data_IF_177491872363
#
_entry.id   IF_177491872363
#
_cell.length_a   1.000
_cell.length_b   1.000
_cell.length_c   1.000
_cell.angle_alpha   90.00
_cell.angle_beta   90.00
_cell.angle_gamma   90.00
#
_symmetry.space_group_name_H-M   'P 1'
#
loop_
_entity.id
_entity.type
_entity.pdbx_description
1 polymer ?
#
# COMPACT_ATOMS: atom_id res chain seq x y z
N UNK A 1 -44.86 -49.43 11.45
CA UNK A 1 -45.07 -50.89 11.28
C UNK A 1 -43.65 -51.25 11.15
N UNK A 2 -43.41 -52.17 12.30
CA UNK A 2 -42.38 -53.30 12.18
C UNK A 2 -40.84 -52.51 12.25
N UNK A 3 -40.25 -52.40 13.72
CA UNK A 3 -39.13 -53.17 14.09
C UNK A 3 -38.54 -54.51 13.88
N UNK A 4 -37.38 -54.42 13.43
CA UNK A 4 -36.36 -55.44 13.85
C UNK A 4 -35.04 -55.02 14.02
N UNK A 5 -34.90 -55.79 15.57
CA UNK A 5 -33.16 -55.21 16.32
C UNK A 5 -32.78 -57.04 15.39
N UNK A 6 -31.38 -56.70 15.45
CA UNK A 6 -30.96 -58.00 15.65
C UNK A 6 -29.70 -57.79 16.63
N UNK A 7 -29.32 -58.30 17.72
CA UNK A 7 -28.00 -58.15 18.66
C UNK A 7 -27.21 -58.98 18.18
N UNK A 8 -26.00 -59.41 18.79
CA UNK A 8 -25.11 -60.77 19.05
C UNK A 8 -23.53 -60.20 18.57
N UNK A 9 -22.06 -60.53 19.22
CA UNK A 9 -22.07 -60.76 20.17
C UNK A 9 -20.36 -60.30 20.88
N UNK A 10 -19.77 -60.30 21.97
CA UNK A 10 -18.93 -60.27 22.15
C UNK A 10 -17.76 -61.72 21.63
N UNK A 11 -16.54 -61.72 21.64
CA UNK A 11 -15.41 -62.01 21.96
C UNK A 11 -14.31 -61.84 22.63
N UNK A 12 -13.81 -61.94 23.78
CA UNK A 12 -12.25 -61.69 24.39
C UNK A 12 -11.79 -62.59 24.19
N UNK A 13 -9.81 -62.36 24.26
CA UNK A 13 -8.99 -63.50 24.42
C UNK A 13 -7.71 -62.29 24.65
N UNK A 14 -7.22 -62.60 25.61
CA UNK A 14 -6.40 -61.85 26.53
C UNK A 14 -4.77 -62.47 26.70
N UNK A 15 -3.94 -61.55 26.62
CA UNK A 15 -2.63 -62.55 27.70
C UNK A 15 -1.51 -62.20 26.60
N UNK A 16 -0.19 -61.62 26.29
CA UNK A 16 0.94 -62.15 27.01
C UNK A 16 1.67 -60.69 27.21
N UNK A 17 2.26 -60.51 28.63
CA UNK A 17 3.26 -59.85 29.12
C UNK A 17 4.62 -59.88 28.85
N UNK A 18 5.73 -59.32 28.27
CA UNK A 18 7.23 -59.66 28.68
C UNK A 18 7.78 -58.46 28.42
N UNK A 19 8.47 -58.59 29.97
CA UNK A 19 9.14 -57.42 30.71
C UNK A 19 10.42 -57.53 30.36
N UNK A 20 11.37 -56.47 30.54
CA UNK A 20 12.92 -56.25 30.86
C UNK A 20 13.38 -55.92 29.77
N UNK A 21 14.59 -54.30 29.55
CA UNK A 21 15.56 -54.54 30.27
C UNK A 21 15.71 -52.75 30.22
N UNK A 22 15.93 -52.42 31.49
CA UNK A 22 16.45 -50.85 32.27
C UNK A 22 18.15 -50.73 31.98
N UNK A 23 18.15 -49.76 31.09
CA UNK A 23 19.92 -49.73 31.12
C UNK A 23 19.68 -47.76 31.31
N UNK A 24 20.21 -47.55 32.50
CA UNK A 24 20.68 -45.99 32.99
C UNK A 24 22.22 -45.51 32.44
N UNK A 25 21.84 -44.26 32.51
CA UNK A 25 22.73 -42.90 32.64
C UNK A 25 23.23 -42.13 31.31
N UNK A 26 23.13 -41.18 31.22
CA UNK A 26 23.46 -40.12 30.81
C UNK A 26 23.00 -38.76 30.96
N UNK A 27 23.28 -37.99 32.18
CA UNK A 27 23.20 -36.57 31.82
C UNK A 27 24.04 -35.69 31.29
N UNK A 28 23.19 -35.42 30.18
CA UNK A 28 23.69 -33.76 29.69
C UNK A 28 22.75 -33.01 29.41
N UNK A 29 23.31 -32.36 30.38
CA UNK A 29 22.13 -31.15 30.46
C UNK A 29 22.16 -30.31 29.05
N UNK A 30 21.68 -30.53 28.19
CA UNK A 30 21.87 -29.38 26.72
C UNK A 30 21.00 -28.70 26.98
N UNK A 31 20.38 -27.55 27.33
CA UNK A 31 19.69 -26.37 27.45
C UNK A 31 19.25 -26.40 25.34
N UNK A 32 18.02 -26.59 25.50
CA UNK A 32 17.70 -26.65 23.85
C UNK A 32 17.14 -25.31 24.09
N UNK A 33 18.10 -24.29 23.36
CA UNK A 33 17.47 -23.06 23.13
C UNK A 33 16.57 -23.05 21.70
N UNK A 34 15.65 -22.33 21.80
CA UNK A 34 14.64 -22.18 21.04
C UNK A 34 15.30 -21.76 19.81
N UNK A 35 15.44 -22.88 18.78
CA UNK A 35 15.66 -22.49 17.76
C UNK A 35 14.71 -21.56 17.17
N UNK A 36 15.27 -20.44 16.49
CA UNK A 36 14.43 -19.14 15.86
C UNK A 36 14.32 -19.53 14.50
N UNK A 37 13.74 -21.01 14.31
CA UNK A 37 13.30 -21.05 13.00
C UNK A 37 12.02 -21.82 12.70
N UNK A 38 10.81 -21.02 12.87
CA UNK A 38 9.43 -20.57 12.74
C UNK A 38 9.02 -19.31 12.06
N UNK A 39 9.90 -18.64 11.33
CA UNK A 39 9.52 -17.56 10.51
C UNK A 39 8.44 -18.12 9.36
N UNK A 40 7.70 -18.89 9.32
CA UNK A 40 6.95 -19.58 8.23
C UNK A 40 7.07 -18.03 6.78
N UNK A 41 7.19 -18.50 6.25
CA UNK A 41 7.72 -17.34 5.06
C UNK A 41 6.06 -16.41 4.52
N UNK A 42 5.76 -15.22 3.86
CA UNK A 42 4.66 -14.51 3.84
C UNK A 42 3.46 -15.85 3.33
N UNK A 43 2.30 -15.33 3.54
CA UNK A 43 1.05 -16.28 3.33
C UNK A 43 0.59 -14.88 2.93
N UNK A 44 -0.15 -15.47 1.36
CA UNK A 44 -1.34 -14.47 0.81
C UNK A 44 -2.47 -15.11 0.42
N UNK A 45 -3.66 -13.82 0.65
CA UNK A 45 -4.97 -14.30 0.62
C UNK A 45 -5.15 -15.61 -0.49
N UNK A 46 -4.51 -15.51 -1.85
CA UNK A 46 -4.61 -16.22 -2.70
C UNK A 46 -3.27 -17.28 -2.90
N UNK A 47 -3.46 -18.51 -2.88
CA UNK A 47 -1.72 -19.10 -3.45
C UNK A 47 -1.59 -19.05 -4.08
N UNK A 48 -0.05 -18.59 -4.34
CA UNK A 48 0.29 -18.42 -5.89
C UNK A 48 0.02 -17.02 -6.19
N UNK A 49 0.12 -15.82 -5.62
CA UNK A 49 -0.22 -14.73 -6.00
C UNK A 49 -0.43 -13.89 -5.13
N UNK A 50 0.17 -12.66 -5.16
CA UNK A 50 0.79 -11.25 -4.32
C UNK A 50 -0.42 -10.46 -5.03
N UNK A 51 -1.51 -10.47 -4.27
CA UNK A 51 -3.08 -9.16 -4.07
C UNK A 51 -2.26 -7.87 -3.77
N UNK A 52 -2.73 -6.76 -5.01
CA UNK A 52 -2.24 -5.33 -4.51
C UNK A 52 -3.39 -4.74 -4.91
N UNK A 53 -3.67 -3.93 -3.71
CA UNK A 53 -4.78 -2.88 -4.04
C UNK A 53 -4.27 -1.35 -4.49
N UNK A 54 -4.68 -0.98 -5.46
CA UNK A 54 -4.25 0.75 -5.65
C UNK A 54 -5.05 1.20 -6.13
N UNK A 55 -5.65 2.59 -5.98
CA UNK A 55 -6.16 3.40 -6.66
C UNK A 55 -5.87 3.89 -7.97
N UNK A 56 -6.82 3.38 -8.74
CA UNK A 56 -6.20 3.75 -10.48
C UNK A 56 -7.61 4.58 -10.69
N UNK A 57 -7.13 5.82 -11.39
CA UNK A 57 -5.69 5.87 -12.03
C UNK A 57 -4.88 7.29 -10.97
N UNK A 58 -3.77 7.09 -10.81
CA UNK A 58 -3.18 7.98 -9.96
C UNK A 58 -1.33 8.10 -10.73
N UNK A 59 -1.74 8.76 -12.08
CA UNK A 59 -0.01 9.17 -12.57
C UNK A 59 0.49 9.68 -11.51
N UNK A 60 1.79 9.84 -11.64
CA UNK A 60 2.93 8.23 -12.85
C UNK A 60 3.14 6.97 -11.64
N UNK A 61 2.11 6.83 -11.05
CA UNK A 61 2.69 5.82 -9.87
C UNK A 61 1.45 3.97 -10.49
N UNK A 62 -0.15 4.89 -10.70
CA UNK A 62 -0.59 3.57 -11.03
C UNK A 62 -1.70 4.06 -12.24
N UNK A 63 -1.63 3.69 -13.46
CA UNK A 63 -2.44 3.99 -14.31
C UNK A 63 -2.43 3.14 -15.22
N UNK A 64 -3.40 3.23 -16.20
CA UNK A 64 -4.19 2.06 -17.32
C UNK A 64 -3.49 2.41 -18.91
N UNK A 65 -2.32 2.02 -19.28
CA UNK A 65 -1.80 1.94 -20.51
C UNK A 65 -1.80 0.92 -21.32
N UNK A 66 -2.73 0.93 -22.27
CA UNK A 66 -2.64 -0.47 -23.15
C UNK A 66 -3.41 -1.51 -22.47
N UNK A 67 -3.95 -1.16 -21.78
CA UNK A 67 -5.37 -2.33 -21.09
C UNK A 67 -4.19 -3.18 -20.24
N UNK A 68 -2.95 -2.17 -19.60
CA UNK A 68 -2.44 -2.70 -18.44
C UNK A 68 -2.14 -1.78 -16.96
N UNK A 69 -2.07 -2.29 -15.93
CA UNK A 69 -1.74 -1.39 -14.82
C UNK A 69 -0.29 -1.10 -14.85
N UNK A 70 0.27 0.23 -14.97
CA UNK A 70 1.78 0.39 -15.20
C UNK A 70 1.45 1.67 -14.40
N UNK A 71 3.04 1.97 -13.91
CA UNK A 71 3.59 2.79 -13.20
C UNK A 71 4.51 2.70 -12.32
N UNK A 72 5.11 3.56 -11.37
CA UNK A 72 6.16 3.58 -10.28
C UNK A 72 6.29 2.67 -9.37
N UNK A 73 4.19 2.32 -8.95
CA UNK A 73 4.53 1.59 -7.59
C UNK A 73 4.04 0.23 -8.57
N UNK A 74 3.76 -0.04 -9.66
CA UNK A 74 3.14 -1.19 -10.47
C UNK A 74 4.52 -1.88 -10.52
N UNK A 75 5.56 -0.96 -10.56
CA UNK A 75 6.70 -2.13 -11.26
C UNK A 75 7.37 -1.94 -9.69
N UNK A 76 7.46 -1.53 -8.48
CA UNK A 76 7.87 -1.90 -7.09
C UNK A 76 6.92 -3.24 -7.28
N UNK A 77 5.72 -3.02 -7.10
CA UNK A 77 4.94 -3.94 -6.93
C UNK A 77 5.20 -5.46 -7.67
N UNK A 78 5.61 -5.55 -8.84
CA UNK A 78 6.05 -6.24 -9.52
C UNK A 78 6.95 -7.06 -8.98
N UNK A 79 8.27 -5.99 -8.88
CA UNK A 79 9.47 -6.96 -8.04
C UNK A 79 9.29 -7.43 -6.56
N UNK A 80 8.55 -6.87 -6.02
CA UNK A 80 8.17 -7.76 -4.37
C UNK A 80 7.18 -9.26 -4.91
N UNK A 81 6.41 -9.40 -6.00
CA UNK A 81 5.85 -10.40 -6.34
C UNK A 81 7.03 -11.15 -7.03
N UNK A 82 7.84 -10.62 -8.11
CA UNK A 82 9.18 -11.78 -8.52
C UNK A 82 10.04 -12.21 -6.98
N UNK A 83 9.96 -11.34 -6.04
CA UNK A 83 10.95 -11.83 -4.99
C UNK A 83 10.39 -12.86 -4.28
N UNK A 84 8.73 -12.92 -3.90
CA UNK A 84 8.00 -13.49 -3.76
C UNK A 84 8.14 -15.05 -4.17
N UNK A 85 8.25 -15.14 -5.62
CA UNK A 85 8.27 -15.77 -6.78
C UNK A 85 6.41 -16.23 -6.58
N UNK A 86 5.89 -15.06 -6.73
CA UNK A 86 4.52 -15.80 -7.28
C UNK A 86 3.99 -14.35 -7.99
N UNK A 87 2.62 -14.74 -8.84
CA UNK A 87 1.66 -13.69 -9.94
C UNK A 87 1.88 -12.60 -9.18
N UNK A 88 1.68 -11.81 -10.02
CA UNK A 88 1.25 -10.05 -9.20
C UNK A 88 -0.38 -9.83 -9.83
N UNK A 89 -1.22 -9.73 -8.75
CA UNK A 89 -2.54 -9.83 -9.21
C UNK A 89 -2.93 -7.92 -8.63
N UNK A 90 -3.35 -7.16 -9.45
CA UNK A 90 -3.48 -5.63 -8.97
C UNK A 90 -5.23 -5.42 -9.11
N UNK A 91 -5.88 -4.79 -7.89
CA UNK A 91 -7.16 -4.90 -7.97
C UNK A 91 -7.16 -3.03 -7.35
N UNK A 92 -8.34 -2.69 -8.49
CA UNK A 92 -8.63 -1.23 -8.33
C UNK A 92 -9.25 -1.40 -7.12
N UNK A 93 -8.69 0.07 -6.31
CA UNK A 93 -9.77 -0.07 -5.14
C UNK A 93 -9.56 1.58 -5.10
N UNK A 94 -10.48 1.94 -4.22
CA UNK A 94 -10.72 3.97 -3.84
C UNK A 94 -9.40 3.83 -2.51
N UNK A 95 -9.24 5.08 -2.97
CA UNK A 95 -8.27 5.58 -1.79
C UNK A 95 -8.83 5.47 -0.37
N UNK A 96 -9.83 5.72 -0.46
CA UNK A 96 -10.52 5.53 1.01
C UNK A 96 -10.57 4.34 1.47
N UNK A 97 -10.60 3.59 1.01
CA UNK A 97 -10.90 1.90 1.32
C UNK A 97 -9.23 1.67 1.68
N UNK A 98 -8.44 1.83 0.91
CA UNK A 98 -6.84 1.88 1.44
C UNK A 98 -6.80 2.38 2.55
N UNK A 99 -6.49 3.77 2.78
CA UNK A 99 -6.20 4.24 4.21
C UNK A 99 -7.29 3.84 5.20
N UNK A 100 -7.88 3.48 5.22
CA UNK A 100 -8.81 3.06 5.93
C UNK A 100 -8.09 1.86 6.83
N UNK A 101 -8.17 0.85 5.94
CA UNK A 101 -7.45 -0.29 6.05
C UNK A 101 -8.18 -1.33 5.77
N UNK A 102 -9.19 -0.98 5.01
CA UNK A 102 -10.22 -2.11 4.37
C UNK A 102 -9.60 -2.97 3.65
N UNK A 103 -8.93 -2.28 2.65
CA UNK A 103 -7.96 -3.06 1.26
C UNK A 103 -7.58 -4.35 2.03
N UNK A 104 -7.55 -4.97 3.54
CA UNK A 104 -7.16 -6.23 3.70
C UNK A 104 -8.07 -7.52 3.87
N UNK A 105 -9.22 -6.68 3.74
CA UNK A 105 -9.90 -7.91 3.39
C UNK A 105 -9.75 -8.71 1.92
N UNK A 106 -9.41 -7.78 0.67
CA UNK A 106 -9.24 -8.20 -0.90
C UNK A 106 -7.72 -8.03 -1.21
N UNK A 107 -6.78 -7.61 -0.34
CA UNK A 107 -5.45 -7.58 -0.68
C UNK A 107 -4.21 -7.71 0.20
N UNK A 108 -3.41 -8.26 0.07
CA UNK A 108 -1.86 -8.58 0.70
C UNK A 108 -1.37 -7.45 1.16
N UNK A 109 -1.35 -6.34 0.44
CA UNK A 109 -0.57 -5.08 0.81
C UNK A 109 -1.41 -4.13 -0.22
N UNK A 110 -1.03 -2.94 0.47
CA UNK A 110 -1.72 -1.73 -0.72
C UNK A 110 -0.58 -0.46 -0.82
N UNK A 111 -0.57 -0.46 -2.14
CA UNK A 111 0.52 0.07 -2.88
C UNK A 111 -0.37 1.76 -3.80
N UNK A 112 -0.08 2.66 -3.41
CA UNK A 112 -1.19 3.65 -3.89
C UNK A 112 -0.51 5.18 -3.79
N UNK A 113 0.79 5.60 -3.96
CA UNK A 113 1.59 6.75 -3.15
C UNK A 113 1.19 7.09 -1.76
N UNK A 114 1.19 6.23 -0.80
CA UNK A 114 0.54 6.34 0.19
C UNK A 114 1.54 6.84 1.22
N UNK A 115 0.88 7.92 1.87
CA UNK A 115 1.93 8.65 2.39
C UNK A 115 2.07 7.90 4.49
N UNK A 116 2.70 7.17 4.76
CA UNK A 116 2.94 7.49 6.02
C UNK A 116 2.93 8.16 7.01
N UNK A 117 1.17 7.74 8.06
CA UNK A 117 1.15 9.14 8.90
C UNK A 117 0.90 8.05 9.76
N UNK A 118 0.51 8.77 11.18
CA UNK A 118 0.38 8.11 12.53
C UNK A 118 -1.12 7.65 12.66
N UNK A 119 -2.00 8.14 11.89
CA UNK A 119 -3.63 8.00 11.94
C UNK A 119 -3.36 6.36 11.01
N UNK A 120 -2.68 6.49 9.77
CA UNK A 120 -2.64 5.06 9.27
C UNK A 120 -1.84 4.10 9.93
N UNK A 121 -0.55 4.43 10.31
CA UNK A 121 -0.24 3.68 10.92
C UNK A 121 -0.97 2.71 12.19
N UNK A 122 -1.92 3.48 12.81
CA UNK A 122 -3.14 2.33 13.66
C UNK A 122 -3.97 1.22 12.85
N UNK A 123 -3.82 1.62 11.54
CA UNK A 123 -4.73 0.60 10.97
C UNK A 123 -4.02 0.07 9.89
N UNK A 124 -2.83 0.05 9.81
CA UNK A 124 -1.78 -0.91 8.93
C UNK A 124 -0.04 -0.52 9.25
N UNK A 125 0.36 -1.85 9.24
CA UNK A 125 1.83 -1.84 9.41
C UNK A 125 2.18 -0.58 7.80
N UNK A 126 3.70 -0.13 7.65
CA UNK A 126 4.42 0.27 6.60
C UNK A 126 5.44 -0.01 6.35
N UNK A 127 5.83 -0.52 5.34
CA UNK A 127 7.22 -0.87 4.73
C UNK A 127 8.27 0.48 5.11
N UNK A 128 9.49 0.17 5.23
CA UNK A 128 10.25 1.29 4.89
C UNK A 128 9.95 2.72 4.13
N UNK A 129 10.56 3.70 3.61
CA UNK A 129 9.96 4.33 2.71
C UNK A 129 10.48 4.08 1.59
N UNK A 130 9.62 4.83 0.57
CA UNK A 130 10.32 4.35 -0.82
C UNK A 130 10.53 5.64 -1.57
N UNK A 131 9.90 6.94 -1.17
CA UNK A 131 10.13 8.24 -1.75
C UNK A 131 9.81 9.38 -1.39
N UNK A 132 9.85 10.44 -0.91
CA UNK A 132 9.72 11.67 -0.02
C UNK A 132 8.85 12.01 -1.34
N UNK A 133 7.89 13.04 -0.74
CA UNK A 133 6.41 13.66 -1.47
C UNK A 133 5.29 14.27 -1.03
N UNK A 134 6.72 16.14 -0.70
CA UNK A 134 5.60 17.13 -0.21
C UNK A 134 4.58 17.18 -1.20
N UNK A 135 3.60 18.67 -0.77
CA UNK A 135 2.32 18.79 -0.84
C UNK A 135 2.64 20.31 -2.15
N UNK A 136 1.82 20.15 -2.77
CA UNK A 136 1.71 21.55 -3.58
C UNK A 136 0.50 22.43 -3.79
N UNK A 137 0.42 23.46 -4.22
CA UNK A 137 -0.99 24.29 -4.79
C UNK A 137 -0.84 24.22 -6.14
N UNK A 138 -1.54 24.31 -7.20
CA UNK A 138 -1.64 24.43 -8.60
C UNK A 138 -2.96 25.12 -8.77
N UNK A 139 -2.07 26.00 -9.67
CA UNK A 139 -3.57 26.84 -10.27
C UNK A 139 -3.20 27.76 -11.88
N UNK A 140 -4.20 27.68 -12.05
CA UNK A 140 -3.99 28.56 -13.67
C UNK A 140 -3.64 29.80 -13.30
N UNK A 141 -2.11 30.05 -14.47
CA UNK A 141 -1.60 31.17 -14.90
C UNK A 141 -2.51 32.30 -14.85
N UNK A 142 -1.97 33.58 -14.05
CA UNK A 142 -2.68 34.63 -14.22
C UNK A 142 -4.28 34.75 -13.34
N UNK A 143 -4.39 33.92 -12.23
CA UNK A 143 -5.61 33.19 -12.01
C UNK A 143 -5.37 34.23 -10.60
N UNK A 144 -4.34 34.80 -9.82
CA UNK A 144 -4.25 35.93 -8.68
C UNK A 144 -3.80 35.11 -7.45
N UNK A 145 -3.81 33.66 -7.55
CA UNK A 145 -3.42 32.72 -6.61
C UNK A 145 -2.31 32.12 -6.49
N UNK A 146 -1.48 32.70 -5.50
CA UNK A 146 0.38 32.31 -5.58
C UNK A 146 0.46 31.71 -4.13
N UNK A 147 -0.66 31.14 -3.12
CA UNK A 147 -0.40 30.68 -1.76
C UNK A 147 -1.71 30.25 -0.95
N UNK A 148 -1.97 30.11 0.00
CA UNK A 148 -2.88 29.40 0.46
C UNK A 148 -4.31 30.58 1.16
N UNK A 149 -3.01 31.73 1.50
CA UNK A 149 -3.95 33.35 1.47
C UNK A 149 -5.02 33.64 0.84
N UNK A 150 -4.10 33.77 -0.74
CA UNK A 150 -4.99 34.15 -1.70
C UNK A 150 -6.11 32.57 -2.55
N UNK A 151 -5.62 31.51 -1.90
CA UNK A 151 -6.71 30.36 -2.10
C UNK A 151 -7.87 30.33 -1.36
N UNK A 152 -7.68 31.01 -0.23
CA UNK A 152 -8.55 30.86 0.64
C UNK A 152 -10.50 30.95 0.74
N UNK A 153 -10.44 31.66 -0.35
CA UNK A 153 -11.90 31.80 -0.81
C UNK A 153 -12.56 31.39 -2.06
N UNK A 154 -11.37 30.66 -2.41
CA UNK A 154 -11.38 29.95 -3.73
C UNK A 154 -11.87 28.36 -3.47
N UNK A 155 -12.35 28.15 -4.90
CA UNK A 155 -12.94 26.65 -5.13
C UNK A 155 -11.39 25.84 -5.02
N UNK A 156 -10.80 24.91 -4.04
CA UNK A 156 -9.93 23.98 -3.97
C UNK A 156 -10.31 22.83 -4.38
N UNK A 157 -9.86 21.90 -5.04
CA UNK A 157 -9.98 20.48 -5.54
C UNK A 157 -9.21 20.05 -4.76
N UNK A 158 -9.51 18.61 -3.97
CA UNK A 158 -8.90 17.64 -2.99
C UNK A 158 -9.26 16.13 -3.96
N UNK A 159 -8.23 15.17 -3.57
CA UNK A 159 -8.74 14.00 -3.48
C UNK A 159 -8.85 13.63 -2.34
N UNK A 160 -10.29 13.11 -1.97
CA UNK A 160 -10.70 12.45 -0.67
C UNK A 160 -9.95 11.92 0.20
N UNK A 161 -10.14 11.76 1.26
CA UNK A 161 -9.39 11.05 2.28
C UNK A 161 -7.54 11.30 1.95
N UNK A 162 -7.01 11.95 1.33
CA UNK A 162 -5.66 12.26 1.24
C UNK A 162 -4.76 13.22 2.30
N UNK A 163 -3.81 13.57 2.71
CA UNK A 163 -3.34 14.44 3.43
C UNK A 163 -3.53 15.77 2.65
N UNK A 164 -3.46 15.95 1.32
CA UNK A 164 -3.51 17.31 0.81
C UNK A 164 -5.12 17.36 1.24
N UNK A 165 -6.05 17.17 1.65
CA UNK A 165 -8.12 17.14 1.43
C UNK A 165 -7.34 17.34 3.10
N UNK A 166 -6.90 16.89 4.20
CA UNK A 166 -6.46 17.11 5.35
C UNK A 166 -5.45 18.69 5.86
N UNK A 167 -5.04 17.86 4.90
CA UNK A 167 -3.71 19.92 5.09
C UNK A 167 -5.16 21.09 4.24
N UNK A 168 -5.58 20.95 3.45
CA UNK A 168 -6.38 21.87 3.14
C UNK A 168 -7.44 22.79 4.36
N UNK A 169 -8.01 21.08 4.55
CA UNK A 169 -9.28 21.89 6.06
C UNK A 169 -8.42 22.32 7.18
N UNK A 170 -6.89 22.21 7.34
CA UNK A 170 -6.03 22.46 8.82
C UNK A 170 -5.82 23.84 9.01
N UNK A 171 -5.33 24.28 6.93
CA UNK A 171 -5.12 25.43 6.36
C UNK A 171 -6.28 25.93 6.69
N UNK A 172 -7.33 25.78 7.19
CA UNK A 172 -8.58 26.44 7.00
C UNK A 172 -9.67 26.96 5.81
N UNK A 173 -9.12 26.25 4.70
CA UNK A 173 -9.18 26.49 2.93
C UNK A 173 -11.32 26.35 3.70
N UNK A 174 -11.78 27.36 2.70
CA UNK A 174 -13.45 27.29 3.23
C UNK A 174 -14.61 27.05 2.14
N UNK A 175 -13.59 26.59 0.65
CA UNK A 175 -14.52 25.77 -0.18
C UNK A 175 -13.37 25.00 -1.14
N UNK A 176 -13.60 23.97 -0.52
CA UNK A 176 -12.90 22.86 -0.32
C UNK A 176 -13.84 21.25 -1.21
N UNK A 177 -13.17 21.16 -2.82
CA UNK A 177 -14.12 20.51 -3.48
C UNK A 177 -13.54 19.07 -3.64
N UNK A 178 -13.79 18.25 -2.66
CA UNK A 178 -13.34 16.61 -3.04
C UNK A 178 -13.84 16.13 -4.24
N UNK A 179 -12.85 15.00 -4.13
CA UNK A 179 -13.04 14.04 -6.19
C UNK A 179 -12.87 12.41 -5.21
N UNK A 180 -13.12 11.87 -6.15
CA UNK A 180 -12.71 10.40 -5.58
C UNK A 180 -11.34 9.87 -5.86
N UNK A 181 -11.05 10.33 -7.08
CA UNK A 181 -9.69 10.60 -7.92
C UNK A 181 -8.93 11.31 -8.16
N UNK A 182 -7.73 11.55 -8.04
CA UNK A 182 -6.68 12.40 -8.60
C UNK A 182 -7.05 12.70 -10.18
N UNK A 183 -7.64 11.96 -11.50
CA UNK A 183 -7.75 12.24 -12.63
C UNK A 183 -9.15 12.86 -12.65
N UNK A 184 -9.96 12.65 -11.72
CA UNK A 184 -11.55 13.94 -11.62
C UNK A 184 -10.80 15.19 -11.03
N UNK A 185 -10.05 15.09 -10.16
CA UNK A 185 -9.52 16.26 -9.46
C UNK A 185 -8.64 17.11 -10.51
N UNK A 186 -7.94 16.50 -11.27
CA UNK A 186 -7.01 17.28 -12.60
C UNK A 186 -8.00 17.85 -13.40
N UNK A 187 -9.31 17.12 -14.10
CA UNK A 187 -9.71 17.68 -14.87
C UNK A 187 -10.33 18.92 -14.44
N UNK A 188 -11.01 18.84 -12.85
CA UNK A 188 -12.09 19.80 -12.70
C UNK A 188 -11.45 20.75 -13.15
N UNK A 189 -10.14 20.78 -12.44
CA UNK A 189 -9.00 22.37 -13.04
C UNK A 189 -9.35 22.55 -14.14
N UNK A 190 -8.56 21.80 -15.07
CA UNK A 190 -8.33 21.86 -16.61
C UNK A 190 -10.11 22.20 -16.74
N UNK A 191 -11.25 21.90 -16.50
CA UNK A 191 -12.54 22.56 -17.15
C UNK A 191 -13.17 23.95 -16.17
N UNK A 192 -12.44 24.54 -15.67
CA UNK A 192 -12.80 25.58 -14.70
C UNK A 192 -13.67 25.32 -13.44
N UNK A 193 -14.18 24.27 -13.05
CA UNK A 193 -14.65 24.31 -11.95
C UNK A 193 -14.45 24.33 -10.48
N UNK A 194 -13.09 24.21 -10.52
CA UNK A 194 -12.27 25.04 -9.44
C UNK A 194 -11.20 25.25 -9.80
N UNK A 195 -10.61 26.04 -8.63
CA UNK A 195 -9.35 27.52 -9.11
C UNK A 195 -8.17 26.97 -9.26
N UNK A 196 -7.89 26.38 -8.49
CA UNK A 196 -6.61 25.52 -7.61
C UNK A 196 -6.85 24.20 -7.62
N UNK A 197 -5.80 23.30 -6.90
CA UNK A 197 -5.47 21.72 -6.48
C UNK A 197 -4.75 21.89 -5.59
N UNK A 198 -5.18 21.35 -4.59
CA UNK A 198 -3.89 20.93 -3.60
C UNK A 198 -3.87 19.29 -3.41
N UNK A 199 -2.47 19.27 -3.12
CA UNK A 199 -2.09 17.56 -3.13
C UNK A 199 -0.57 17.08 -3.32
N UNK A 200 -0.07 15.87 -3.66
CA UNK A 200 0.99 15.30 -3.78
C UNK A 200 1.66 16.03 -4.84
N UNK A 201 3.09 16.58 -4.76
CA UNK A 201 3.92 17.49 -5.49
C UNK A 201 4.15 16.31 -6.94
N UNK A 202 4.36 15.28 -6.58
CA UNK A 202 4.80 13.90 -7.79
C UNK A 202 3.48 13.94 -8.74
N UNK A 203 2.24 13.57 -7.91
CA UNK A 203 0.99 13.73 -8.99
C UNK A 203 0.50 14.94 -9.66
N UNK A 204 0.27 15.94 -9.08
CA UNK A 204 -0.21 17.43 -9.37
C UNK A 204 1.06 17.61 -10.60
N UNK A 205 2.25 17.53 -10.25
CA UNK A 205 3.10 18.08 -11.47
C UNK A 205 3.21 17.46 -12.53
N UNK A 206 2.95 16.18 -12.30
CA UNK A 206 3.17 15.38 -13.35
C UNK A 206 1.67 15.59 -13.99
N UNK A 207 0.50 15.66 -13.72
CA UNK A 207 -0.77 16.03 -13.89
C UNK A 207 -0.28 17.21 -15.62
N UNK A 208 0.30 18.47 -14.64
CA UNK A 208 0.34 19.68 -15.49
C UNK A 208 1.61 19.99 -15.93
N UNK A 209 2.31 18.97 -16.30
CA UNK A 209 3.93 18.95 -16.63
C UNK A 209 3.73 19.23 -18.72
N UNK A 210 2.51 19.03 -19.40
CA UNK A 210 2.11 19.13 -20.80
C UNK A 210 1.32 19.71 -20.37
N UNK A 211 0.45 21.16 -19.30
CA UNK A 211 0.12 21.58 -19.68
C UNK A 211 -0.09 23.01 -19.61
N UNK A 212 0.10 23.94 -20.86
CA UNK A 212 0.87 25.54 -20.53
C UNK A 212 -0.41 26.09 -20.10
N UNK A 213 0.12 26.82 -19.16
CA UNK A 213 -0.70 28.02 -18.70
C UNK A 213 -1.37 27.47 -17.32
N UNK A 214 -0.69 26.36 -16.87
CA UNK A 214 -0.68 25.96 -15.03
C UNK A 214 0.86 26.15 -14.61
N UNK A 215 0.98 25.58 -13.35
CA UNK A 215 2.15 26.29 -12.51
C UNK A 215 1.65 26.07 -11.22
N UNK A 216 2.92 24.87 -10.56
CA UNK A 216 2.61 25.26 -9.10
C UNK A 216 3.10 26.92 -8.51
N UNK A 217 2.12 26.82 -7.99
CA UNK A 217 1.91 28.28 -7.50
C UNK A 217 2.35 28.69 -5.95
N UNK A 218 2.84 27.59 -4.99
CA UNK A 218 3.39 27.22 -3.82
C UNK A 218 3.43 25.73 -3.12
N UNK A 219 5.00 25.71 -2.62
CA UNK A 219 5.30 24.61 -2.00
C UNK A 219 5.03 24.15 -0.89
N UNK A 220 4.78 22.87 -0.21
CA UNK A 220 4.49 22.83 1.57
C UNK A 220 5.27 21.93 2.16
N UNK A 221 6.35 22.36 2.18
CA UNK A 221 7.26 21.57 3.33
C UNK A 221 7.10 20.67 4.23
N UNK A 222 5.80 19.28 3.96
CA UNK A 222 5.14 18.52 5.03
C UNK A 222 5.81 17.48 5.19
N UNK A 223 7.04 17.16 4.62
CA UNK A 223 8.13 15.77 4.95
C UNK A 223 7.73 14.71 4.83
N UNK A 224 6.59 14.41 4.13
CA UNK A 224 5.90 13.14 3.53
C UNK A 224 6.45 12.11 3.17
N UNK A 225 6.77 10.96 3.11
CA UNK A 225 6.95 9.71 3.42
C UNK A 225 6.04 9.02 2.26
N UNK A 226 6.14 8.11 1.60
CA UNK A 226 5.45 7.07 0.71
C UNK A 226 5.63 5.86 1.31
N UNK A 227 5.24 4.52 1.66
CA UNK A 227 5.48 3.52 1.97
C UNK A 227 4.32 2.57 1.64
N UNK A 228 4.37 1.43 1.46
CA UNK A 228 3.62 -0.23 1.51
C UNK A 228 3.28 -0.06 2.39
N UNK A 229 1.70 -0.01 2.54
CA UNK A 229 0.81 -0.62 3.51
C UNK A 229 0.66 -2.17 3.62
N UNK A 230 0.55 -3.07 4.69
CA UNK A 230 0.22 -4.33 4.96
C UNK A 230 -0.34 -4.57 6.14
N UNK A 231 -1.21 -5.19 6.18
CA UNK A 231 -1.98 -5.64 7.44
C UNK A 231 -1.47 -6.22 8.31
N UNK A 232 -2.14 -5.53 9.85
CA UNK A 232 -1.24 -5.49 11.08
C UNK A 232 -0.74 -7.06 11.57
N UNK A 233 -1.25 -8.20 11.19
CA UNK A 233 -0.88 -9.34 11.31
C UNK A 233 -0.13 -9.95 10.42
N UNK A 234 0.47 -9.54 9.31
CA UNK A 234 1.18 -10.04 8.18
C UNK A 234 3.29 -9.28 7.87
N UNK A 235 3.37 -9.93 9.16
CA UNK A 235 4.82 -9.40 9.32
C UNK A 235 5.85 -10.38 8.43
N UNK A 236 5.90 -11.22 8.13
CA UNK A 236 6.41 -11.87 7.06
C UNK A 236 6.37 -11.34 5.57
N UNK A 237 5.28 -10.60 5.74
CA UNK A 237 4.61 -10.51 4.20
C UNK A 237 5.26 -8.86 4.38
N UNK A 238 5.60 -8.23 5.37
CA UNK A 238 6.16 -6.82 5.83
C UNK A 238 7.71 -7.07 5.34
N UNK A 239 8.15 -8.04 5.90
CA UNK A 239 9.49 -8.30 5.87
C UNK A 239 10.45 -8.27 4.16
N UNK A 240 9.16 -9.03 3.46
CA UNK A 240 9.39 -9.57 2.14
C UNK A 240 9.44 -8.04 1.35
N UNK A 241 8.29 -7.01 2.05
CA UNK A 241 8.40 -6.02 1.39
C UNK A 241 9.55 -5.01 1.58
N UNK A 242 9.83 -5.26 2.63
CA UNK A 242 11.38 -4.24 3.33
C UNK A 242 12.33 -4.56 2.47
N UNK A 243 12.56 -6.27 2.63
CA UNK A 243 13.97 -6.65 1.44
C UNK A 243 14.31 -6.35 0.12
N UNK A 244 12.99 -6.59 -0.51
CA UNK A 244 12.32 -6.16 -2.22
C UNK A 244 13.07 -4.61 -2.23
N UNK A 245 12.55 -3.70 -1.34
CA UNK A 245 12.64 -1.90 -1.19
C UNK A 245 14.31 -2.10 -1.30
N UNK A 246 14.74 -2.37 -0.21
CA UNK A 246 15.88 -2.31 0.63
C UNK A 246 16.90 -3.19 -0.88
N UNK A 247 16.61 -4.56 -1.43
CA UNK A 247 17.00 -4.77 -2.69
C UNK A 247 17.28 -3.56 -3.97
N UNK A 248 16.07 -3.00 -4.17
CA UNK A 248 16.09 -2.21 -4.93
C UNK A 248 17.04 -1.39 -5.34
N UNK A 249 16.92 -0.61 -3.85
CA UNK A 249 17.77 0.71 -3.58
C UNK A 249 19.35 0.84 -3.65
N UNK A 250 19.65 -0.91 -3.00
CA UNK A 250 20.99 -1.12 -2.73
C UNK A 250 21.43 -1.24 -4.20
N UNK A 251 20.91 -2.38 -5.20
CA UNK A 251 21.23 -2.14 -7.15
C UNK A 251 21.31 -1.18 -7.75
N UNK A 252 20.73 0.27 -7.07
CA UNK A 252 20.20 1.22 -8.51
C UNK A 252 19.04 1.61 -8.64
N UNK A 253 18.48 -0.06 -9.15
CA UNK A 253 17.20 -0.16 -9.48
C UNK A 253 16.25 0.79 -9.37
N UNK A 254 16.16 1.13 -7.86
CA UNK A 254 14.85 2.04 -7.68
C UNK A 254 15.21 3.61 -8.19
N UNK A 255 16.40 3.69 -8.13
CA UNK A 255 16.73 5.21 -9.42
C UNK A 255 16.74 5.22 -10.50
N UNK A 256 16.83 3.88 -10.77
CA UNK A 256 15.83 3.63 -12.68
C UNK A 256 14.76 3.90 -12.60
N UNK A 257 14.05 3.32 -11.88
CA UNK A 257 12.86 3.26 -11.66
C UNK A 257 12.25 4.79 -11.88
N UNK A 258 12.76 6.15 -10.88
CA UNK A 258 12.23 6.69 -10.43
C UNK A 258 12.53 7.64 -11.64
N UNK A 259 13.70 7.67 -12.64
CA UNK A 259 14.14 8.12 -13.71
C UNK A 259 13.23 7.64 -14.87
N UNK A 260 12.34 6.46 -15.09
CA UNK A 260 11.53 6.17 -15.77
C UNK A 260 10.25 6.71 -16.06
N UNK A 261 10.22 7.12 -14.50
CA UNK A 261 8.56 7.11 -14.48
C UNK A 261 8.61 8.74 -14.17
N UNK A 262 9.46 9.73 -13.86
CA UNK A 262 9.24 10.94 -13.19
C UNK A 262 10.25 11.70 -13.89
N UNK A 263 11.21 11.09 -14.76
CA UNK A 263 12.59 11.89 -15.57
C UNK A 263 13.71 11.81 -14.77
N UNK A 264 15.11 12.53 -14.96
CA UNK A 264 16.11 13.15 -14.55
C UNK A 264 15.70 14.48 -14.18
N UNK A 265 16.28 14.29 -12.51
CA UNK A 265 16.24 15.44 -11.99
C UNK A 265 17.19 16.52 -12.06
#
# INVERSE_FOLDING_TARGET
MRLTKKRFATTLAATSVALLALTACGSDSGSAEPSADAAGGPTFLNAGKLTVCSDIPYEPFEFVKGGKNVGFDMDIAAEIAKDAKVELNVIDASFDSIESGLFKSQCDIAISSLSITDARAKKMNFSTPYMDDDLVLISKDGSGITDLATAKDKKVGVQQATTGEKYAKEQGLSNIVGYEDAGLQTQALLAGQVDALLGNQSVLGYAIKDKPGYAVVADFKTGEQLGVGVPLEQAATLELVNGTLKRLTDSGEMEELTVKWFGEK
#
